data_IF_235689348641
#
_entry.id   IF_235689348641
#
_cell.length_a   1.000
_cell.length_b   1.000
_cell.length_c   1.000
_cell.angle_alpha   90.00
_cell.angle_beta   90.00
_cell.angle_gamma   90.00
#
_symmetry.space_group_name_H-M   'P 1'
#
loop_
_entity.id
_entity.type
_entity.pdbx_description
1 polymer ?
2 non-polymer ?
3 water ?
#
# COMPACT_ATOMS: atom_id res chain seq x y z
N UNK A 6 -17.91 -13.02 1.16
CA UNK A 6 -16.55 -13.27 0.57
C UNK A 6 -15.61 -12.09 0.85
N UNK A 7 -14.78 -12.23 1.88
CA UNK A 7 -13.92 -11.15 2.32
C UNK A 7 -12.69 -10.94 1.41
N UNK A 8 -12.27 -11.99 0.70
CA UNK A 8 -11.15 -11.89 -0.25
C UNK A 8 -11.51 -10.96 -1.39
N UNK A 9 -12.65 -11.23 -2.01
CA UNK A 9 -13.15 -10.43 -3.13
C UNK A 9 -13.52 -9.02 -2.65
N UNK A 10 -14.23 -8.94 -1.55
CA UNK A 10 -14.60 -7.68 -0.95
C UNK A 10 -13.38 -6.80 -0.66
N UNK A 11 -12.37 -7.38 -0.02
CA UNK A 11 -11.18 -6.64 0.36
C UNK A 11 -10.39 -6.20 -0.89
N UNK A 12 -10.36 -7.06 -1.91
CA UNK A 12 -9.76 -6.70 -3.19
C UNK A 12 -10.45 -5.49 -3.83
N UNK A 13 -11.74 -5.61 -4.07
CA UNK A 13 -12.55 -4.56 -4.71
C UNK A 13 -12.54 -3.23 -3.95
N UNK A 14 -12.43 -3.34 -2.63
CA UNK A 14 -12.25 -2.19 -1.73
C UNK A 14 -11.12 -1.26 -2.17
N UNK A 15 -10.06 -1.84 -2.74
CA UNK A 15 -8.95 -1.08 -3.28
C UNK A 15 -9.01 -0.91 -4.80
N UNK A 16 -9.33 -1.99 -5.50
CA UNK A 16 -9.42 -1.98 -6.97
C UNK A 16 -10.49 -1.03 -7.49
N UNK A 17 -11.61 -0.93 -6.79
CA UNK A 17 -12.66 0.04 -7.19
C UNK A 17 -12.09 1.45 -7.24
N UNK A 18 -11.18 1.76 -6.31
CA UNK A 18 -10.54 3.08 -6.27
C UNK A 18 -9.55 3.24 -7.43
N UNK A 19 -8.72 2.22 -7.66
CA UNK A 19 -7.78 2.19 -8.79
C UNK A 19 -8.50 2.46 -10.12
N UNK A 20 -9.65 1.83 -10.30
CA UNK A 20 -10.44 2.00 -11.53
C UNK A 20 -11.03 3.40 -11.63
N UNK A 21 -11.46 3.92 -10.48
CA UNK A 21 -12.06 5.26 -10.40
C UNK A 21 -11.03 6.33 -10.73
N UNK A 22 -9.78 6.12 -10.30
CA UNK A 22 -8.66 6.99 -10.66
C UNK A 22 -8.29 6.88 -12.15
N UNK A 23 -8.34 5.68 -12.71
CA UNK A 23 -8.03 5.45 -14.13
C UNK A 23 -9.04 6.14 -15.05
N UNK A 24 -10.29 6.27 -14.58
CA UNK A 24 -11.36 6.98 -15.31
C UNK A 24 -11.01 8.46 -15.50
N UNK A 25 -10.20 9.00 -14.60
CA UNK A 25 -9.82 10.42 -14.62
C UNK A 25 -8.64 10.72 -15.54
N UNK A 26 -8.07 9.69 -16.16
CA UNK A 26 -6.94 9.85 -17.06
C UNK A 26 -7.45 9.96 -18.50
N UNK A 27 -7.37 11.16 -19.07
CA UNK A 27 -7.73 11.36 -20.47
C UNK A 27 -6.71 10.65 -21.38
N UNK A 28 -7.09 10.43 -22.63
CA UNK A 28 -6.21 9.72 -23.58
C UNK A 28 -4.97 10.53 -23.98
N UNK A 29 -4.99 11.82 -23.67
CA UNK A 29 -3.84 12.71 -23.84
C UNK A 29 -2.81 12.54 -22.73
N UNK A 30 -3.22 12.03 -21.58
CA UNK A 30 -2.32 11.84 -20.45
C UNK A 30 -1.91 10.40 -20.21
N UNK A 31 -2.23 9.53 -21.16
CA UNK A 31 -1.79 8.13 -21.16
C UNK A 31 -0.25 8.03 -21.06
N UNK A 32 0.44 8.93 -21.75
CA UNK A 32 1.90 8.91 -21.79
C UNK A 32 2.54 9.75 -20.68
N UNK A 33 1.73 10.33 -19.80
CA UNK A 33 2.24 11.22 -18.76
C UNK A 33 3.17 10.53 -17.78
N UNK A 34 4.33 11.13 -17.55
CA UNK A 34 5.33 10.63 -16.61
C UNK A 34 5.69 11.75 -15.65
N UNK A 35 5.56 11.51 -14.33
CA UNK A 35 5.98 12.49 -13.32
C UNK A 35 7.46 12.83 -13.38
N UNK A 36 8.29 11.85 -13.72
CA UNK A 36 9.72 12.05 -13.89
C UNK A 36 10.21 11.20 -15.06
N UNK A 37 11.44 11.45 -15.47
CA UNK A 37 12.03 10.78 -16.65
C UNK A 37 12.06 9.25 -16.52
N UNK A 38 12.39 8.76 -15.33
CA UNK A 38 12.53 7.33 -15.07
C UNK A 38 11.24 6.68 -14.52
N UNK A 39 10.11 7.38 -14.63
CA UNK A 39 8.83 6.85 -14.16
C UNK A 39 8.08 6.11 -15.25
N UNK A 41 4.78 5.54 -17.41
CA UNK A 41 3.73 6.44 -17.90
C UNK A 41 2.45 6.14 -17.15
N UNK A 42 1.46 7.02 -17.28
CA UNK A 42 0.16 6.84 -16.64
C UNK A 42 -0.43 5.48 -17.04
N UNK A 43 -0.39 5.15 -18.32
CA UNK A 43 -0.96 3.90 -18.79
C UNK A 43 -0.11 2.67 -18.41
N UNK A 44 1.21 2.80 -18.43
CA UNK A 44 2.09 1.73 -17.96
C UNK A 44 1.86 1.40 -16.48
N UNK A 45 1.62 2.43 -15.66
CA UNK A 45 1.31 2.20 -14.25
C UNK A 45 0.02 1.41 -14.09
N UNK A 46 -1.04 1.87 -14.74
CA UNK A 46 -2.36 1.23 -14.61
C UNK A 46 -2.38 -0.19 -15.19
N UNK A 47 -1.82 -0.38 -16.39
CA UNK A 47 -1.74 -1.70 -17.00
C UNK A 47 -0.98 -2.67 -16.10
N UNK A 48 0.10 -2.19 -15.47
CA UNK A 48 0.89 -3.03 -14.58
C UNK A 48 0.10 -3.49 -13.35
N UNK A 49 -0.68 -2.58 -12.76
CA UNK A 49 -1.55 -2.92 -11.65
C UNK A 49 -2.55 -4.00 -12.04
N UNK A 50 -3.11 -3.88 -13.25
CA UNK A 50 -4.14 -4.80 -13.73
C UNK A 50 -3.60 -6.19 -14.05
N UNK A 51 -2.48 -6.24 -14.77
CA UNK A 51 -1.89 -7.51 -15.18
C UNK A 51 -1.20 -8.21 -14.03
N UNK A 52 -0.59 -7.46 -13.12
CA UNK A 52 0.16 -8.08 -12.02
C UNK A 52 -0.75 -8.82 -11.04
N UNK A 53 -1.88 -8.22 -10.65
CA UNK A 53 -2.83 -8.91 -9.77
C UNK A 53 -3.38 -10.17 -10.43
N UNK A 54 -3.71 -10.07 -11.71
CA UNK A 54 -4.29 -11.20 -12.44
C UNK A 54 -3.31 -12.38 -12.52
N UNK A 55 -2.05 -12.06 -12.80
CA UNK A 55 -0.99 -13.05 -12.79
C UNK A 55 -0.92 -13.77 -11.44
N UNK A 56 -0.85 -13.01 -10.34
CA UNK A 56 -0.79 -13.61 -9.01
C UNK A 56 -2.01 -14.49 -8.75
N UNK A 57 -3.19 -13.98 -9.09
CA UNK A 57 -4.46 -14.71 -8.92
C UNK A 57 -4.38 -16.08 -9.60
N UNK A 58 -3.86 -16.11 -10.83
CA UNK A 58 -3.67 -17.37 -11.56
C UNK A 58 -2.63 -18.29 -10.91
N UNK A 59 -1.58 -17.72 -10.34
CA UNK A 59 -0.58 -18.53 -9.65
C UNK A 59 -1.24 -19.22 -8.44
N UNK A 60 -2.05 -18.49 -7.67
CA UNK A 60 -2.78 -19.07 -6.54
C UNK A 60 -3.80 -20.11 -7.00
N UNK A 61 -4.44 -19.83 -8.13
CA UNK A 61 -5.46 -20.71 -8.68
C UNK A 61 -4.85 -22.02 -9.14
N UNK A 62 -3.75 -21.95 -9.88
CA UNK A 62 -3.12 -23.16 -10.41
C UNK A 62 -2.32 -23.91 -9.38
N UNK A 63 -1.69 -23.18 -8.46
CA UNK A 63 -0.71 -23.76 -7.53
C UNK A 63 0.65 -23.98 -8.21
N UNK A 64 0.79 -23.46 -9.42
CA UNK A 64 1.99 -23.64 -10.25
C UNK A 64 2.55 -22.29 -10.65
N UNK A 65 3.78 -22.31 -11.14
CA UNK A 65 4.39 -21.13 -11.75
C UNK A 65 4.08 -21.08 -13.25
N UNK A 66 3.22 -21.99 -13.71
CA UNK A 66 2.85 -22.09 -15.12
C UNK A 66 2.17 -20.85 -15.71
N UNK A 67 1.40 -20.09 -14.89
CA UNK A 67 0.81 -18.87 -15.44
C UNK A 67 1.81 -17.84 -15.95
N UNK A 68 3.09 -17.96 -15.56
CA UNK A 68 4.14 -17.10 -16.10
C UNK A 68 4.42 -17.40 -17.58
N UNK A 69 4.13 -18.62 -18.02
CA UNK A 69 4.33 -19.02 -19.41
C UNK A 69 3.33 -18.34 -20.34
N UNK A 70 2.12 -18.04 -19.84
CA UNK A 70 1.09 -17.36 -20.63
C UNK A 70 1.42 -15.89 -20.85
N UNK A 75 -5.11 -6.98 -26.50
CA UNK A 75 -5.34 -6.21 -27.72
C UNK A 75 -5.93 -4.82 -27.44
N UNK A 76 -6.69 -4.71 -26.35
CA UNK A 76 -7.38 -3.46 -26.00
C UNK A 76 -6.43 -2.40 -25.44
N UNK A 77 -6.63 -1.15 -25.87
CA UNK A 77 -5.80 0.00 -25.46
C UNK A 77 -6.51 1.01 -24.55
N UNK A 78 -7.84 1.02 -24.56
CA UNK A 78 -8.61 1.88 -23.68
C UNK A 78 -8.45 1.38 -22.24
N UNK A 79 -7.88 2.24 -21.39
CA UNK A 79 -7.59 1.91 -19.99
C UNK A 79 -8.82 1.58 -19.16
N UNK A 80 -9.96 2.19 -19.49
CA UNK A 80 -11.20 1.92 -18.77
C UNK A 80 -11.79 0.56 -19.09
N UNK A 81 -11.60 0.13 -20.33
CA UNK A 81 -12.07 -1.20 -20.76
C UNK A 81 -11.10 -2.25 -20.19
N UNK A 82 -9.81 -1.97 -20.24
CA UNK A 82 -8.80 -2.86 -19.63
C UNK A 82 -9.07 -3.06 -18.14
N UNK A 83 -9.29 -1.97 -17.41
CA UNK A 83 -9.61 -2.04 -15.97
C UNK A 83 -10.87 -2.87 -15.68
N UNK A 84 -11.92 -2.65 -16.46
CA UNK A 84 -13.17 -3.38 -16.30
C UNK A 84 -12.98 -4.88 -16.57
N UNK A 85 -12.33 -5.19 -17.68
CA UNK A 85 -12.05 -6.56 -18.09
C UNK A 85 -11.18 -7.35 -17.12
N UNK A 86 -10.07 -6.74 -16.71
CA UNK A 86 -9.16 -7.39 -15.78
C UNK A 86 -9.71 -7.51 -14.36
N UNK A 87 -10.53 -6.54 -13.95
CA UNK A 87 -11.16 -6.61 -12.62
C UNK A 87 -12.15 -7.78 -12.58
N UNK A 88 -12.98 -7.87 -13.61
CA UNK A 88 -13.93 -8.98 -13.75
C UNK A 88 -13.24 -10.33 -13.76
N UNK A 89 -12.13 -10.44 -14.49
CA UNK A 89 -11.38 -11.70 -14.56
C UNK A 89 -10.71 -12.05 -13.23
N UNK A 90 -10.20 -11.05 -12.52
CA UNK A 90 -9.57 -11.28 -11.21
C UNK A 90 -10.61 -11.69 -10.17
N UNK A 91 -11.75 -10.99 -10.15
CA UNK A 91 -12.83 -11.29 -9.22
C UNK A 91 -13.30 -12.74 -9.38
N UNK A 92 -13.51 -13.15 -10.64
CA UNK A 92 -13.94 -14.51 -10.96
C UNK A 92 -12.97 -15.57 -10.45
N UNK A 93 -11.67 -15.28 -10.47
CA UNK A 93 -10.65 -16.17 -9.92
C UNK A 93 -10.69 -16.18 -8.40
N UNK A 94 -10.73 -14.99 -7.80
CA UNK A 94 -10.76 -14.84 -6.34
C UNK A 94 -12.03 -15.41 -5.68
N UNK A 95 -13.17 -15.28 -6.36
CA UNK A 95 -14.44 -15.87 -5.90
C UNK A 95 -14.35 -17.38 -5.68
N UNK A 96 -13.55 -18.05 -6.51
CA UNK A 96 -13.39 -19.50 -6.59
C UNK A 96 -12.31 -20.05 -5.66
N UNK A 97 -11.49 -19.17 -5.08
CA UNK A 97 -10.37 -19.64 -4.27
C UNK A 97 -10.85 -20.29 -2.97
N UNK A 98 -10.45 -21.54 -2.76
CA UNK A 98 -10.85 -22.30 -1.59
C UNK A 98 -9.77 -22.19 -0.51
N UNK A 99 -10.11 -22.51 0.73
CA UNK A 99 -9.13 -22.45 1.84
C UNK A 99 -7.95 -23.41 1.62
N UNK A 100 -8.20 -24.48 0.87
CA UNK A 100 -7.16 -25.43 0.46
C UNK A 100 -6.12 -24.76 -0.43
N UNK A 101 -6.61 -24.00 -1.42
CA UNK A 101 -5.73 -23.24 -2.33
C UNK A 101 -4.96 -22.17 -1.57
N UNK A 102 -5.59 -21.56 -0.58
CA UNK A 102 -4.95 -20.53 0.23
C UNK A 102 -3.90 -21.09 1.18
N UNK A 103 -4.19 -22.27 1.75
CA UNK A 103 -3.30 -22.92 2.71
C UNK A 103 -2.08 -23.60 2.07
N UNK A 104 -2.23 -24.07 0.84
CA UNK A 104 -1.19 -24.90 0.24
C UNK A 104 0.03 -24.11 -0.21
N UNK A 105 1.17 -24.79 -0.19
CA UNK A 105 2.43 -24.23 -0.65
C UNK A 105 2.48 -24.29 -2.18
N UNK A 106 2.79 -23.17 -2.81
CA UNK A 106 3.02 -23.11 -4.25
C UNK A 106 4.53 -23.19 -4.44
N UNK A 107 5.00 -24.19 -5.20
CA UNK A 107 6.44 -24.37 -5.45
C UNK A 107 6.97 -23.38 -6.49
N UNK A 111 12.29 -23.03 -10.42
CA UNK A 111 11.69 -21.77 -10.88
C UNK A 111 12.11 -20.58 -9.99
N UNK A 112 11.64 -20.56 -8.75
CA UNK A 112 11.95 -19.47 -7.81
C UNK A 112 12.93 -19.89 -6.72
N UNK A 113 13.01 -21.20 -6.45
CA UNK A 113 13.96 -21.76 -5.46
C UNK A 113 13.40 -21.86 -4.06
N UNK A 114 12.26 -21.21 -3.86
CA UNK A 114 11.60 -21.14 -2.57
C UNK A 114 10.19 -21.71 -2.72
N UNK A 115 9.23 -21.12 -2.02
CA UNK A 115 7.92 -21.68 -1.89
C UNK A 115 7.07 -20.65 -1.15
N UNK A 116 5.80 -20.56 -1.48
CA UNK A 116 4.93 -19.59 -0.83
C UNK A 116 3.53 -20.14 -0.78
N UNK A 117 2.83 -19.91 0.33
CA UNK A 117 1.43 -20.29 0.42
C UNK A 117 0.60 -19.36 -0.48
N UNK A 118 -0.55 -19.86 -0.94
CA UNK A 118 -1.47 -19.04 -1.73
C UNK A 118 -1.91 -17.82 -0.96
N UNK A 119 -2.12 -18.00 0.33
CA UNK A 119 -2.49 -16.91 1.24
C UNK A 119 -1.41 -15.83 1.25
N UNK A 120 -0.15 -16.23 1.38
CA UNK A 120 0.99 -15.30 1.39
C UNK A 120 1.17 -14.58 0.07
N UNK A 121 0.91 -15.29 -1.03
CA UNK A 121 0.98 -14.71 -2.36
C UNK A 121 -0.14 -13.70 -2.57
N UNK A 122 -1.29 -13.94 -1.95
CA UNK A 122 -2.44 -13.05 -2.03
C UNK A 122 -2.17 -11.72 -1.33
N UNK A 123 -1.60 -11.78 -0.12
CA UNK A 123 -1.22 -10.57 0.61
C UNK A 123 -0.20 -9.74 -0.17
N UNK A 124 0.76 -10.43 -0.75
CA UNK A 124 1.80 -9.84 -1.56
C UNK A 124 1.18 -9.15 -2.79
N UNK A 125 0.17 -9.78 -3.37
CA UNK A 125 -0.57 -9.22 -4.49
C UNK A 125 -1.36 -7.98 -4.08
N UNK A 127 -0.66 -5.95 -1.49
CA UNK A 127 0.25 -4.86 -1.15
C UNK A 127 0.88 -4.20 -2.38
N UNK A 128 1.07 -5.00 -3.43
CA UNK A 128 1.53 -4.49 -4.71
C UNK A 128 0.50 -3.51 -5.30
N UNK A 129 -0.77 -3.88 -5.20
CA UNK A 129 -1.88 -3.02 -5.64
C UNK A 129 -1.95 -1.73 -4.84
N UNK A 130 -1.80 -1.83 -3.52
CA UNK A 130 -1.90 -0.69 -2.63
C UNK A 130 -0.72 0.25 -2.87
N UNK A 131 0.47 -0.32 -3.02
CA UNK A 131 1.66 0.44 -3.38
C UNK A 131 1.49 1.27 -4.67
N UNK A 132 1.17 0.57 -5.75
CA UNK A 132 1.03 1.22 -7.07
C UNK A 132 -0.14 2.20 -7.16
N UNK A 133 -1.24 1.92 -6.45
CA UNK A 133 -2.36 2.87 -6.31
C UNK A 133 -1.86 4.12 -5.60
N UNK A 134 -1.03 3.91 -4.58
CA UNK A 134 -0.30 4.99 -3.92
C UNK A 134 0.44 5.89 -4.90
N UNK A 135 1.17 5.30 -5.85
CA UNK A 135 1.79 6.05 -6.96
C UNK A 135 0.70 6.81 -7.73
N UNK A 136 -0.31 6.07 -8.19
CA UNK A 136 -1.34 6.59 -9.07
C UNK A 136 -2.12 7.78 -8.51
N UNK A 137 -2.31 7.84 -7.20
CA UNK A 137 -2.93 9.02 -6.58
C UNK A 137 -2.16 10.32 -6.90
N UNK A 138 -0.84 10.26 -6.83
CA UNK A 138 -0.01 11.43 -7.11
C UNK A 138 -0.05 11.75 -8.60
N UNK A 139 0.03 10.75 -9.48
CA UNK A 139 -0.10 10.99 -10.93
C UNK A 139 -1.35 11.79 -11.25
N UNK A 140 -2.48 11.28 -10.77
CA UNK A 140 -3.81 11.81 -11.12
C UNK A 140 -3.99 13.23 -10.60
N UNK A 141 -3.54 13.45 -9.37
CA UNK A 141 -3.55 14.77 -8.75
C UNK A 141 -2.76 15.78 -9.60
N UNK A 142 -1.56 15.37 -10.01
CA UNK A 142 -0.72 16.17 -10.91
C UNK A 142 -1.33 16.45 -12.25
N UNK A 144 -4.35 17.38 -12.77
CA UNK A 144 -5.36 18.42 -12.63
C UNK A 144 -6.59 18.03 -11.83
N UNK A 145 -6.65 16.76 -11.43
CA UNK A 145 -7.82 16.25 -10.70
C UNK A 145 -7.60 16.38 -9.20
N UNK A 146 -8.45 17.17 -8.54
CA UNK A 146 -8.28 17.47 -7.11
C UNK A 146 -9.36 16.87 -6.21
N UNK A 147 -10.45 16.37 -6.79
CA UNK A 147 -11.51 15.77 -5.99
C UNK A 147 -11.41 14.25 -6.10
N UNK A 148 -10.50 13.68 -5.31
CA UNK A 148 -10.14 12.28 -5.43
C UNK A 148 -10.78 11.43 -4.34
N UNK A 149 -11.07 10.15 -4.65
CA UNK A 149 -11.63 9.28 -3.61
C UNK A 149 -10.69 9.04 -2.43
N UNK A 150 -11.25 8.63 -1.31
CA UNK A 150 -10.45 8.09 -0.22
C UNK A 150 -9.83 6.83 -0.80
N UNK A 151 -8.65 6.47 -0.33
CA UNK A 151 -7.83 5.44 -1.00
C UNK A 151 -8.38 4.01 -0.96
N UNK A 152 -9.34 3.78 -0.08
CA UNK A 152 -10.02 2.50 0.04
C UNK A 152 -11.49 2.75 0.35
N UNK A 153 -12.38 2.03 -0.31
CA UNK A 153 -13.80 2.03 0.05
C UNK A 153 -13.99 1.18 1.32
N UNK A 154 -14.93 1.54 2.18
CA UNK A 154 -15.16 0.79 3.41
C UNK A 154 -16.28 -0.20 3.14
N UNK B 6 9.45 -12.88 15.11
CA UNK B 6 8.37 -11.84 15.20
C UNK B 6 7.97 -11.33 13.81
N UNK B 7 6.91 -11.93 13.25
CA UNK B 7 6.45 -11.61 11.89
C UNK B 7 5.72 -10.25 11.80
N UNK B 8 5.16 -9.77 12.91
CA UNK B 8 4.52 -8.44 12.91
C UNK B 8 5.56 -7.32 12.76
N UNK B 9 6.59 -7.35 13.62
CA UNK B 9 7.69 -6.40 13.58
C UNK B 9 8.41 -6.49 12.25
N UNK B 10 8.79 -7.70 11.86
CA UNK B 10 9.49 -7.94 10.59
C UNK B 10 8.73 -7.38 9.38
N UNK B 11 7.45 -7.70 9.28
CA UNK B 11 6.61 -7.23 8.16
C UNK B 11 6.44 -5.71 8.15
N UNK B 12 6.35 -5.11 9.34
CA UNK B 12 6.32 -3.66 9.45
C UNK B 12 7.62 -3.03 8.93
N UNK B 13 8.77 -3.50 9.42
CA UNK B 13 10.07 -2.96 9.01
C UNK B 13 10.37 -3.15 7.52
N UNK B 14 9.92 -4.27 6.98
CA UNK B 14 9.97 -4.56 5.56
C UNK B 14 9.56 -3.36 4.71
N UNK B 15 8.52 -2.67 5.17
CA UNK B 15 7.99 -1.50 4.52
C UNK B 15 8.55 -0.19 5.12
N UNK B 16 8.55 -0.08 6.44
CA UNK B 16 9.06 1.13 7.12
C UNK B 16 10.55 1.42 6.83
N UNK B 17 11.38 0.40 6.68
CA UNK B 17 12.78 0.63 6.31
C UNK B 17 12.90 1.31 4.93
N UNK B 18 11.95 1.01 4.03
CA UNK B 18 11.97 1.65 2.70
C UNK B 18 11.49 3.10 2.82
N UNK B 19 10.49 3.33 3.68
CA UNK B 19 9.98 4.68 3.95
C UNK B 19 11.07 5.59 4.54
N UNK B 20 11.84 5.04 5.46
CA UNK B 20 12.92 5.75 6.11
C UNK B 20 14.07 6.07 5.16
N UNK B 21 14.36 5.13 4.27
CA UNK B 21 15.38 5.33 3.24
C UNK B 21 14.96 6.43 2.26
N UNK B 22 13.69 6.46 1.89
CA UNK B 22 13.15 7.47 1.00
C UNK B 22 13.14 8.86 1.64
N UNK B 23 12.85 8.90 2.94
CA UNK B 23 12.86 10.14 3.71
C UNK B 23 14.24 10.81 3.74
N UNK B 24 15.28 9.98 3.75
CA UNK B 24 16.68 10.44 3.75
C UNK B 24 17.04 11.17 2.46
N UNK B 25 16.35 10.85 1.37
CA UNK B 25 16.58 11.46 0.06
C UNK B 25 15.89 12.81 -0.12
N UNK B 26 15.22 13.28 0.94
CA UNK B 26 14.53 14.56 0.94
C UNK B 26 15.42 15.64 1.57
N UNK B 27 16.02 16.47 0.73
CA UNK B 27 16.80 17.62 1.20
C UNK B 27 15.88 18.57 1.96
N UNK B 28 16.45 19.41 2.83
CA UNK B 28 15.67 20.35 3.62
C UNK B 28 14.96 21.40 2.74
N UNK B 29 15.50 21.64 1.55
CA UNK B 29 14.82 22.52 0.58
C UNK B 29 13.57 21.85 0.00
N UNK B 30 13.53 20.53 0.06
CA UNK B 30 12.41 19.76 -0.49
C UNK B 30 11.37 19.32 0.55
N UNK B 31 11.54 19.74 1.80
CA UNK B 31 10.54 19.51 2.86
C UNK B 31 9.17 20.06 2.44
N UNK B 32 9.17 21.25 1.84
CA UNK B 32 7.94 21.92 1.40
C UNK B 32 7.41 21.40 0.05
N UNK B 33 8.15 20.52 -0.61
CA UNK B 33 7.83 20.13 -1.99
C UNK B 33 6.45 19.47 -2.10
N UNK B 34 5.65 19.99 -3.03
CA UNK B 34 4.32 19.50 -3.28
C UNK B 34 4.21 19.22 -4.77
N UNK B 35 3.89 17.98 -5.16
CA UNK B 35 3.63 17.60 -6.56
C UNK B 35 2.54 18.42 -7.25
N UNK B 36 1.46 18.71 -6.51
CA UNK B 36 0.38 19.57 -6.98
C UNK B 36 -0.03 20.50 -5.84
N UNK B 37 -0.77 21.57 -6.15
CA UNK B 37 -1.15 22.57 -5.16
C UNK B 37 -1.96 22.01 -4.00
N UNK B 38 -2.79 21.02 -4.27
CA UNK B 38 -3.64 20.40 -3.25
C UNK B 38 -2.98 19.19 -2.56
N UNK B 39 -1.68 18.99 -2.80
CA UNK B 39 -0.93 17.86 -2.21
C UNK B 39 -0.38 18.20 -0.84
N UNK B 41 2.81 18.43 1.53
CA UNK B 41 4.22 18.66 1.29
C UNK B 41 4.95 17.37 1.63
N UNK B 42 6.20 17.27 1.18
CA UNK B 42 7.02 16.10 1.44
C UNK B 42 7.07 15.77 2.92
N UNK B 43 7.30 16.78 3.75
CA UNK B 43 7.41 16.57 5.20
C UNK B 43 6.07 16.28 5.87
N UNK B 44 4.99 16.89 5.40
CA UNK B 44 3.64 16.54 5.89
C UNK B 44 3.35 15.08 5.60
N UNK B 45 3.75 14.64 4.41
CA UNK B 45 3.51 13.25 4.00
C UNK B 45 4.27 12.33 4.93
N UNK B 46 5.56 12.58 5.10
CA UNK B 46 6.42 11.72 5.90
C UNK B 46 5.99 11.68 7.37
N UNK B 47 5.75 12.85 7.97
CA UNK B 47 5.32 12.89 9.38
C UNK B 47 4.02 12.13 9.59
N UNK B 48 3.08 12.27 8.64
CA UNK B 48 1.79 11.58 8.73
C UNK B 48 1.97 10.06 8.73
N UNK B 49 2.88 9.55 7.90
CA UNK B 49 3.21 8.12 7.86
C UNK B 49 3.68 7.68 9.23
N UNK B 50 4.59 8.46 9.82
CA UNK B 50 5.17 8.17 11.11
C UNK B 50 4.19 8.24 12.28
N UNK B 51 3.45 9.34 12.39
CA UNK B 51 2.52 9.51 13.51
C UNK B 51 1.30 8.59 13.41
N UNK B 52 0.81 8.33 12.19
CA UNK B 52 -0.41 7.54 12.04
C UNK B 52 -0.21 6.11 12.47
N UNK B 53 0.89 5.48 12.05
CA UNK B 53 1.13 4.09 12.43
C UNK B 53 1.33 4.02 13.93
N UNK B 54 2.01 4.99 14.50
CA UNK B 54 2.27 5.03 15.93
C UNK B 54 0.97 5.17 16.75
N UNK B 55 0.03 5.97 16.24
CA UNK B 55 -1.29 6.09 16.87
C UNK B 55 -2.02 4.74 16.86
N UNK B 56 -2.11 4.12 15.68
CA UNK B 56 -2.74 2.80 15.56
C UNK B 56 -2.10 1.77 16.48
N UNK B 57 -0.76 1.75 16.53
CA UNK B 57 -0.02 0.85 17.41
C UNK B 57 -0.42 1.02 18.89
N UNK B 58 -0.60 2.26 19.33
CA UNK B 58 -1.06 2.53 20.70
C UNK B 58 -2.53 2.18 20.93
N UNK B 59 -3.37 2.28 19.90
CA UNK B 59 -4.78 1.88 20.00
C UNK B 59 -4.89 0.37 20.23
N UNK B 60 -4.13 -0.41 19.47
CA UNK B 60 -4.07 -1.88 19.67
C UNK B 60 -3.46 -2.23 21.05
N UNK B 61 -2.44 -1.49 21.44
CA UNK B 61 -1.77 -1.71 22.71
C UNK B 61 -2.73 -1.50 23.89
N UNK B 62 -3.47 -0.40 23.86
CA UNK B 62 -4.39 -0.09 24.95
C UNK B 62 -5.71 -0.86 24.86
N UNK B 63 -6.16 -1.11 23.63
CA UNK B 63 -7.47 -1.68 23.38
C UNK B 63 -8.57 -0.64 23.44
N UNK B 64 -8.16 0.63 23.58
CA UNK B 64 -9.06 1.77 23.78
C UNK B 64 -8.90 2.78 22.67
N UNK B 65 -9.84 3.73 22.62
CA UNK B 65 -9.73 4.90 21.75
C UNK B 65 -9.02 6.04 22.49
N UNK B 66 -8.52 5.76 23.70
CA UNK B 66 -7.88 6.77 24.54
C UNK B 66 -6.59 7.39 23.97
N UNK B 67 -5.78 6.64 23.21
CA UNK B 67 -4.60 7.28 22.60
C UNK B 67 -4.91 8.44 21.61
N UNK B 68 -6.17 8.59 21.18
CA UNK B 68 -6.56 9.78 20.42
C UNK B 68 -6.57 11.03 21.31
N UNK B 69 -6.82 10.84 22.60
CA UNK B 69 -6.82 11.94 23.58
C UNK B 69 -5.41 12.44 23.85
N UNK B 70 -4.42 11.57 23.69
CA UNK B 70 -3.02 11.94 23.89
C UNK B 70 -2.53 12.88 22.79
N UNK B 71 -2.57 14.18 23.06
CA UNK B 71 -2.01 15.18 22.15
C UNK B 71 -0.51 15.25 22.36
N UNK B 72 0.25 14.51 21.55
CA UNK B 72 1.71 14.43 21.69
C UNK B 72 2.40 15.51 20.85
N UNK B 73 2.87 16.57 21.51
CA UNK B 73 3.57 17.67 20.84
C UNK B 73 5.03 17.28 20.58
N UNK B 74 5.30 16.74 19.39
CA UNK B 74 6.67 16.38 19.00
C UNK B 74 7.41 17.66 18.60
N UNK B 75 8.52 17.94 19.27
CA UNK B 75 9.29 19.17 19.06
C UNK B 75 10.29 19.06 17.89
N UNK B 76 10.69 17.84 17.54
CA UNK B 76 11.71 17.61 16.50
C UNK B 76 11.18 17.93 15.11
N UNK B 77 12.04 18.53 14.27
CA UNK B 77 11.69 18.90 12.90
C UNK B 77 12.49 18.15 11.83
N UNK B 78 13.68 17.64 12.20
CA UNK B 78 14.47 16.87 11.28
C UNK B 78 13.72 15.58 10.98
N UNK B 79 13.36 15.41 9.71
CA UNK B 79 12.61 14.23 9.26
C UNK B 79 13.31 12.93 9.58
N UNK B 80 14.63 12.89 9.41
CA UNK B 80 15.40 11.66 9.61
C UNK B 80 15.42 11.25 11.07
N UNK B 81 15.48 12.23 11.96
CA UNK B 81 15.37 12.00 13.40
C UNK B 81 13.93 11.61 13.79
N UNK B 82 12.94 12.25 13.18
CA UNK B 82 11.54 11.87 13.40
C UNK B 82 11.32 10.42 12.94
N UNK B 83 11.83 10.08 11.75
CA UNK B 83 11.68 8.74 11.19
C UNK B 83 12.28 7.67 12.10
N UNK B 84 13.51 7.91 12.57
CA UNK B 84 14.21 6.98 13.45
C UNK B 84 13.52 6.81 14.80
N UNK B 85 13.19 7.92 15.44
CA UNK B 85 12.53 7.91 16.75
C UNK B 85 11.16 7.21 16.74
N UNK B 86 10.33 7.56 15.76
CA UNK B 86 8.98 6.97 15.64
C UNK B 86 9.00 5.49 15.25
N UNK B 87 10.01 5.09 14.48
CA UNK B 87 10.19 3.69 14.10
C UNK B 87 10.55 2.87 15.34
N UNK B 88 11.50 3.38 16.12
CA UNK B 88 11.90 2.76 17.39
C UNK B 88 10.73 2.64 18.38
N UNK B 89 9.95 3.71 18.50
CA UNK B 89 8.77 3.69 19.37
C UNK B 89 7.69 2.71 18.91
N UNK B 90 7.50 2.61 17.60
CA UNK B 90 6.47 1.75 17.04
C UNK B 90 6.89 0.28 17.13
N UNK B 91 8.16 -0.01 16.84
CA UNK B 91 8.70 -1.37 16.99
C UNK B 91 8.60 -1.85 18.45
N UNK B 92 8.97 -0.98 19.39
CA UNK B 92 8.87 -1.31 20.81
C UNK B 92 7.45 -1.69 21.21
N UNK B 93 6.45 -1.03 20.63
CA UNK B 93 5.06 -1.42 20.89
C UNK B 93 4.72 -2.76 20.20
N UNK B 94 5.03 -2.85 18.90
CA UNK B 94 4.72 -4.05 18.12
C UNK B 94 5.36 -5.32 18.69
N UNK B 95 6.61 -5.22 19.16
CA UNK B 95 7.34 -6.34 19.78
C UNK B 95 6.61 -7.01 20.94
N UNK B 96 5.80 -6.25 21.65
CA UNK B 96 5.17 -6.74 22.86
C UNK B 96 3.74 -7.18 22.66
N UNK B 97 3.14 -6.84 21.52
CA UNK B 97 1.74 -7.16 21.26
C UNK B 97 1.50 -8.66 21.29
N UNK B 98 0.53 -9.07 22.12
CA UNK B 98 0.17 -10.46 22.34
C UNK B 98 -1.00 -10.87 21.43
N UNK B 99 -1.14 -12.17 21.20
CA UNK B 99 -2.23 -12.69 20.36
C UNK B 99 -3.61 -12.29 20.92
N UNK B 100 -3.67 -12.14 22.25
CA UNK B 100 -4.86 -11.64 22.96
C UNK B 100 -5.20 -10.23 22.52
N UNK B 101 -4.18 -9.37 22.49
CA UNK B 101 -4.33 -7.97 22.05
C UNK B 101 -4.71 -7.87 20.57
N UNK B 102 -4.23 -8.81 19.77
CA UNK B 102 -4.56 -8.90 18.35
C UNK B 102 -5.97 -9.46 18.12
N UNK B 103 -6.36 -10.43 18.94
CA UNK B 103 -7.65 -11.11 18.79
C UNK B 103 -8.82 -10.31 19.33
N UNK B 104 -8.59 -9.49 20.35
CA UNK B 104 -9.66 -8.78 21.03
C UNK B 104 -10.25 -7.64 20.22
N UNK B 105 -11.52 -7.35 20.50
CA UNK B 105 -12.24 -6.24 19.90
C UNK B 105 -11.90 -4.92 20.59
N UNK B 106 -11.57 -3.91 19.78
CA UNK B 106 -11.37 -2.55 20.26
C UNK B 106 -12.66 -1.78 19.99
N UNK B 107 -13.28 -1.26 21.05
CA UNK B 107 -14.53 -0.47 20.91
C UNK B 107 -14.24 0.99 20.55
N UNK B 108 -14.46 1.35 19.28
CA UNK B 108 -14.21 2.72 18.79
C UNK B 108 -15.50 3.44 18.33
N UNK B 109 -15.65 4.71 18.71
CA UNK B 109 -16.81 5.54 18.36
C UNK B 109 -17.17 5.45 16.88
N UNK B 115 -16.42 -0.90 16.02
CA UNK B 115 -15.67 -1.92 16.73
C UNK B 115 -14.76 -2.64 15.74
N UNK B 116 -13.53 -2.92 16.16
CA UNK B 116 -12.52 -3.52 15.30
C UNK B 116 -11.55 -4.31 16.16
N UNK B 117 -11.09 -5.46 15.64
CA UNK B 117 -10.09 -6.27 16.35
C UNK B 117 -8.71 -5.66 16.20
N UNK B 118 -7.84 -5.86 17.18
CA UNK B 118 -6.46 -5.39 17.09
C UNK B 118 -5.82 -5.79 15.77
N UNK B 119 -6.07 -7.04 15.35
CA UNK B 119 -5.52 -7.59 14.10
C UNK B 119 -5.99 -6.81 12.88
N UNK B 120 -7.28 -6.54 12.80
CA UNK B 120 -7.84 -5.84 11.66
C UNK B 120 -7.35 -4.37 11.59
N UNK B 121 -7.13 -3.76 12.76
CA UNK B 121 -6.59 -2.41 12.80
C UNK B 121 -5.09 -2.42 12.42
N UNK B 122 -4.38 -3.51 12.69
CA UNK B 122 -2.98 -3.65 12.30
C UNK B 122 -2.84 -3.71 10.78
N UNK B 123 -3.71 -4.49 10.14
CA UNK B 123 -3.72 -4.61 8.68
C UNK B 123 -4.05 -3.26 8.04
N UNK B 124 -4.97 -2.54 8.65
CA UNK B 124 -5.38 -1.23 8.23
C UNK B 124 -4.18 -0.25 8.34
N UNK B 125 -3.43 -0.35 9.43
CA UNK B 125 -2.24 0.45 9.65
C UNK B 125 -1.15 0.14 8.60
N UNK B 127 -1.67 -1.14 5.52
CA UNK B 127 -2.09 -0.71 4.19
C UNK B 127 -1.98 0.80 4.04
N UNK B 128 -2.17 1.51 5.15
CA UNK B 128 -2.04 2.96 5.19
C UNK B 128 -0.58 3.36 4.95
N UNK B 129 0.33 2.65 5.62
CA UNK B 129 1.76 2.82 5.40
C UNK B 129 2.10 2.58 3.93
N UNK B 130 1.62 1.47 3.40
CA UNK B 130 1.95 1.04 2.04
C UNK B 130 1.41 2.04 1.03
N UNK B 131 0.17 2.50 1.24
CA UNK B 131 -0.41 3.56 0.42
C UNK B 131 0.45 4.80 0.33
N UNK B 132 0.77 5.39 1.49
CA UNK B 132 1.50 6.66 1.57
C UNK B 132 3.00 6.54 1.17
N UNK B 133 3.58 5.37 1.37
CA UNK B 133 4.92 5.11 0.82
C UNK B 133 4.80 5.12 -0.70
N UNK B 134 3.67 4.62 -1.23
CA UNK B 134 3.37 4.69 -2.66
C UNK B 134 3.34 6.12 -3.17
N UNK B 135 2.72 7.02 -2.41
CA UNK B 135 2.77 8.45 -2.71
C UNK B 135 4.20 8.93 -2.69
N UNK B 136 4.93 8.56 -1.63
CA UNK B 136 6.27 9.08 -1.36
C UNK B 136 7.26 8.76 -2.47
N UNK B 137 7.16 7.58 -3.07
CA UNK B 137 8.00 7.17 -4.19
C UNK B 137 7.96 8.19 -5.36
N UNK B 138 6.76 8.69 -5.67
CA UNK B 138 6.61 9.65 -6.76
C UNK B 138 7.19 11.01 -6.34
N UNK B 139 6.96 11.41 -5.09
CA UNK B 139 7.58 12.63 -4.54
C UNK B 139 9.10 12.62 -4.75
N UNK B 140 9.74 11.55 -4.25
CA UNK B 140 11.20 11.43 -4.26
C UNK B 140 11.79 11.35 -5.66
N UNK B 141 11.09 10.64 -6.54
CA UNK B 141 11.45 10.53 -7.96
C UNK B 141 11.45 11.92 -8.63
N UNK B 142 10.45 12.73 -8.29
CA UNK B 142 10.33 14.11 -8.77
C UNK B 142 11.36 15.10 -8.18
N UNK B 144 14.58 14.49 -8.13
CA UNK B 144 15.86 14.30 -8.80
C UNK B 144 16.50 12.94 -8.59
N UNK B 145 15.94 12.13 -7.69
CA UNK B 145 16.50 10.81 -7.38
C UNK B 145 15.94 9.73 -8.30
N UNK B 146 16.84 8.99 -8.93
CA UNK B 146 16.47 7.95 -9.89
C UNK B 146 16.81 6.53 -9.42
N UNK B 147 17.64 6.40 -8.38
CA UNK B 147 18.04 5.08 -7.91
C UNK B 147 17.34 4.82 -6.58
N UNK B 148 16.11 4.33 -6.68
CA UNK B 148 15.25 4.15 -5.52
C UNK B 148 15.14 2.68 -5.12
N UNK B 149 14.98 2.43 -3.81
CA UNK B 149 14.84 1.04 -3.38
C UNK B 149 13.60 0.39 -3.97
N UNK B 150 13.59 -0.94 -3.98
CA UNK B 150 12.38 -1.69 -4.24
C UNK B 150 11.45 -1.36 -3.07
N UNK B 151 10.15 -1.36 -3.32
CA UNK B 151 9.20 -0.82 -2.35
C UNK B 151 9.06 -1.58 -1.05
N UNK B 152 9.59 -2.81 -1.01
CA UNK B 152 9.57 -3.62 0.18
C UNK B 152 10.88 -4.42 0.28
N UNK B 153 11.48 -4.47 1.46
CA UNK B 153 12.62 -5.34 1.71
C UNK B 153 12.10 -6.77 1.92
N UNK B 154 12.93 -7.75 1.62
CA UNK B 154 12.54 -9.16 1.78
C UNK B 154 12.43 -9.54 3.26
#
# INVERSE_FOLDING_TARGET
GXCQSNQIVSHFLSHRNVTNELAEKISKDHYSYKPAETSXSAEELVKHILTSFHLFANVIKEGNASPFQNKQEETETDLNVLAKTYTEKTVAILEQLTEEQLDREIDLTSAFGRKVTGRALLQLAXEHEIHHKGNLFVYVREXGHTELPFYQQRX
GXCQSNQIVSHFLSHRNVTNELAEKISKDHYSYKPAETSXSAEELVKHILTSFHLFANVIKEGNASPFQNKQEETETDLNVLAKTYTEKTVAILEQLTEEQLDREIDLTSAFGRKVTGRALLQLAXEHEIHHKGNLFVYVREXGHTELPFYQQRX
#
